data_IF_925170657404
#
_entry.id   IF_925170657404
#
_cell.length_a   1.000
_cell.length_b   1.000
_cell.length_c   1.000
_cell.angle_alpha   90.00
_cell.angle_beta   90.00
_cell.angle_gamma   90.00
#
_symmetry.space_group_name_H-M   'P 1'
#
loop_
_entity.id
_entity.type
_entity.pdbx_description
1 polymer ?
#
# COMPACT_ATOMS: atom_id res chain seq x y z
N UNK A 1 -11.51 -10.77 16.57
CA UNK A 1 -11.23 -11.25 15.67
C UNK A 1 -9.40 -10.91 16.08
N UNK A 2 -8.50 -11.93 15.81
CA UNK A 2 -7.30 -12.22 16.27
C UNK A 2 -6.39 -12.65 14.69
N UNK A 3 -6.16 -11.39 13.76
CA UNK A 3 -5.12 -12.03 13.00
C UNK A 3 -3.68 -12.28 12.89
N UNK A 4 -3.14 -13.06 12.47
CA UNK A 4 -1.68 -12.70 12.31
C UNK A 4 -0.97 -12.12 11.23
N UNK A 5 -0.09 -11.67 11.15
CA UNK A 5 1.12 -11.32 9.93
C UNK A 5 2.48 -11.87 9.97
N UNK A 6 2.32 -12.37 8.99
CA UNK A 6 3.69 -13.01 8.50
C UNK A 6 4.52 -12.42 7.69
N UNK A 7 5.74 -12.11 7.52
CA UNK A 7 6.58 -10.87 6.88
C UNK A 7 6.55 -11.87 5.40
N UNK A 8 6.79 -11.67 4.72
CA UNK A 8 7.29 -12.11 3.29
C UNK A 8 8.29 -12.42 3.06
N UNK A 9 9.23 -13.63 3.06
CA UNK A 9 10.37 -13.43 2.54
C UNK A 9 10.79 -14.83 1.73
N UNK A 10 12.01 -15.17 1.14
CA UNK A 10 12.58 -16.28 0.43
C UNK A 10 11.57 -17.54 0.60
N UNK A 11 11.07 -17.90 2.02
CA UNK A 11 10.93 -18.91 2.23
C UNK A 11 9.60 -19.16 2.29
N UNK A 12 8.60 -18.02 2.23
CA UNK A 12 6.80 -17.93 1.76
C UNK A 12 6.65 -16.96 0.60
N UNK A 13 7.71 -16.82 -0.24
CA UNK A 13 7.20 -16.10 -1.60
C UNK A 13 6.30 -16.33 -1.96
N UNK A 14 6.56 -18.07 -2.47
CA UNK A 14 5.41 -18.40 -3.15
C UNK A 14 3.64 -18.93 -2.94
N UNK A 15 3.42 -18.45 -1.75
CA UNK A 15 2.47 -18.54 -1.27
C UNK A 15 2.26 -17.24 -1.03
N UNK A 16 2.73 -16.26 -1.07
CA UNK A 16 2.42 -14.41 -0.83
C UNK A 16 2.12 -14.24 -3.03
N UNK A 17 2.47 -14.75 -3.55
CA UNK A 17 2.30 -14.67 -4.81
C UNK A 17 1.09 -15.35 -5.73
N UNK A 18 0.95 -16.42 -4.87
CA UNK A 18 -0.42 -17.22 -5.18
C UNK A 18 -1.54 -16.17 -4.70
N UNK A 19 -1.62 -15.77 -3.17
CA UNK A 19 -2.25 -14.83 -3.05
C UNK A 19 -2.45 -14.01 -3.64
N UNK A 20 -1.65 -12.80 -3.97
CA UNK A 20 -1.66 -11.27 -4.34
C UNK A 20 -2.26 -12.19 -5.88
N UNK A 21 -1.28 -12.55 -6.55
CA UNK A 21 -2.41 -13.42 -8.11
C UNK A 21 -3.65 -13.49 -7.77
N UNK A 22 -4.36 -14.25 -6.82
CA UNK A 22 -5.46 -14.52 -7.02
C UNK A 22 -6.19 -12.93 -6.89
N UNK A 23 -6.19 -11.52 -5.84
CA UNK A 23 -6.72 -11.00 -5.44
C UNK A 23 -6.18 -9.83 -6.78
N UNK A 24 -5.25 -9.28 -7.10
CA UNK A 24 -4.69 -8.71 -8.21
C UNK A 24 -4.69 -9.75 -9.82
N UNK A 25 -5.46 -10.46 -10.29
CA UNK A 25 -5.00 -11.44 -11.02
C UNK A 25 -4.34 -10.23 -12.75
N UNK A 26 -4.05 -9.25 -12.78
CA UNK A 26 -3.63 -8.99 -13.60
C UNK A 26 -2.17 -8.19 -13.52
N UNK A 27 -1.48 -8.23 -12.47
CA UNK A 27 -0.46 -8.22 -11.94
C UNK A 27 0.39 -9.26 -11.35
N UNK A 28 1.76 -8.89 -11.63
CA UNK A 28 2.85 -9.91 -11.30
C UNK A 28 3.09 -10.07 -9.53
N UNK A 29 2.59 -10.53 -9.08
CA UNK A 29 2.98 -10.63 -7.60
C UNK A 29 4.45 -11.35 -7.02
N UNK A 30 5.11 -11.73 -8.03
CA UNK A 30 6.47 -12.15 -8.01
C UNK A 30 7.79 -11.17 -7.84
N UNK A 31 7.05 -10.47 -8.81
CA UNK A 31 8.05 -8.48 -9.37
C UNK A 31 7.76 -8.09 -7.75
N UNK A 32 6.61 -7.81 -7.88
CA UNK A 32 6.46 -6.90 -6.42
C UNK A 32 6.70 -7.15 -5.29
N UNK A 33 6.91 -8.68 -4.79
CA UNK A 33 7.55 -9.47 -3.62
C UNK A 33 9.21 -9.25 -4.06
N UNK A 34 10.06 -9.17 -5.06
CA UNK A 34 10.98 -9.12 -5.22
C UNK A 34 11.85 -7.73 -5.13
N UNK A 35 10.97 -6.99 -5.14
CA UNK A 35 11.25 -5.69 -5.09
C UNK A 35 11.64 -5.07 -3.74
N UNK A 36 10.59 -5.71 -2.74
CA UNK A 36 10.54 -5.42 -1.25
C UNK A 36 11.96 -6.51 -0.21
N UNK A 37 12.04 -7.43 -1.27
CA UNK A 37 13.12 -8.05 -0.85
C UNK A 37 14.60 -7.81 -1.09
N UNK A 38 14.38 -6.99 -2.23
CA UNK A 38 15.68 -6.48 -2.87
C UNK A 38 15.78 -4.85 -2.37
N UNK A 39 17.17 -4.49 -2.33
CA UNK A 39 17.38 -2.93 -1.69
C UNK A 39 17.24 -2.27 -3.03
N UNK A 40 16.05 -1.88 -2.85
CA UNK A 40 15.93 -0.48 -3.71
C UNK A 40 16.75 0.57 -3.57
N UNK A 41 17.69 1.31 -4.25
CA UNK A 41 18.33 2.58 -3.87
C UNK A 41 17.11 3.76 -3.29
N UNK A 42 16.13 3.81 -3.92
CA UNK A 42 15.15 4.90 -4.15
C UNK A 42 14.19 4.72 -2.81
N UNK A 43 14.32 3.26 -2.50
CA UNK A 43 13.68 3.21 -1.08
C UNK A 43 13.88 2.77 0.67
N UNK A 44 13.63 3.99 1.31
CA UNK A 44 14.30 3.81 2.64
C UNK A 44 13.58 2.34 3.16
N UNK A 45 12.31 1.89 2.97
CA UNK A 45 12.44 0.40 3.16
C UNK A 45 10.68 -0.11 2.47
N UNK A 46 10.75 -1.64 2.26
CA UNK A 46 9.76 -1.89 1.99
C UNK A 46 9.36 -3.60 2.46
N UNK A 47 8.17 -3.53 2.85
CA UNK A 47 8.12 -4.75 3.69
C UNK A 47 6.43 -5.32 3.54
N UNK A 48 6.29 -6.78 3.45
CA UNK A 48 5.16 -7.12 2.78
C UNK A 48 4.72 -7.97 3.65
N UNK A 49 3.95 -8.29 4.15
CA UNK A 49 2.98 -9.42 5.04
C UNK A 49 1.60 -10.33 4.24
N UNK A 50 1.80 -11.50 4.25
CA UNK A 50 0.59 -12.68 4.30
C UNK A 50 -0.23 -12.18 5.70
N UNK A 51 -1.75 -12.25 5.56
CA UNK A 51 -2.46 -11.89 6.85
C UNK A 51 -3.14 -13.69 6.95
N UNK A 52 -3.17 -13.84 8.30
CA UNK A 52 -3.53 -15.36 8.18
C UNK A 52 -4.95 -14.90 9.47
N UNK A 53 -6.10 -15.93 9.53
CA UNK A 53 -7.09 -15.91 10.69
C UNK A 53 -6.75 -17.43 10.79
N UNK A 54 -6.30 -17.74 12.24
CA UNK A 54 -6.05 -18.51 12.79
C UNK A 54 -5.07 -19.23 11.60
N UNK A 55 -5.18 -20.56 10.52
CA UNK A 55 -3.95 -20.91 10.06
C UNK A 55 -4.36 -20.96 8.51
N UNK A 56 -5.27 -19.75 8.01
CA UNK A 56 -6.32 -19.49 7.47
C UNK A 56 -5.12 -18.45 6.51
N UNK A 57 -4.90 -18.63 5.01
CA UNK A 57 -4.47 -17.17 4.97
C UNK A 57 -5.49 -16.49 3.54
N UNK A 58 -5.89 -15.14 4.08
CA UNK A 58 -6.90 -14.14 4.36
C UNK A 58 -6.94 -12.89 3.30
N UNK A 59 -5.55 -12.70 3.34
CA UNK A 59 -4.67 -12.12 2.15
C UNK A 59 -3.22 -11.29 2.30
N UNK A 60 -3.15 -10.11 1.69
CA UNK A 60 -1.93 -9.52 1.52
C UNK A 60 -2.11 -7.98 2.21
N UNK A 61 -1.23 -7.44 2.67
CA UNK A 61 -0.79 -5.98 3.26
C UNK A 61 1.08 -5.91 2.97
N UNK A 62 1.14 -4.68 2.12
CA UNK A 62 2.84 -4.29 2.47
C UNK A 62 2.60 -2.53 2.72
N UNK A 63 3.73 -2.06 2.75
CA UNK A 63 4.23 -1.11 3.75
C UNK A 63 5.94 -0.50 2.72
N UNK A 64 5.48 0.78 1.93
CA UNK A 64 6.78 1.39 1.84
C UNK A 64 6.86 2.81 2.12
N UNK A 65 8.46 2.86 2.01
CA UNK A 65 8.55 4.24 1.95
C UNK A 65 9.86 4.80 1.22
N UNK A 66 9.95 5.92 0.92
CA UNK A 66 10.92 6.49 0.04
C UNK A 66 12.01 7.32 0.61
N UNK A 67 13.31 7.14 0.25
CA UNK A 67 14.44 8.31 0.93
C UNK A 67 14.39 9.58 0.74
N UNK A 68 13.20 10.21 -0.52
CA UNK A 68 13.04 11.44 -0.74
C UNK A 68 11.73 12.24 -0.03
N UNK A 69 10.66 11.02 0.76
CA UNK A 69 10.01 11.28 1.39
C UNK A 69 9.86 10.52 2.14
N UNK A 70 10.92 10.64 3.88
CA UNK A 70 10.89 9.65 4.48
C UNK A 70 10.10 9.28 5.77
N UNK A 71 9.03 10.12 5.64
CA UNK A 71 8.51 11.01 6.88
C UNK A 71 6.85 10.55 6.36
N UNK A 72 6.70 9.79 5.18
CA UNK A 72 5.67 9.24 4.36
C UNK A 72 5.76 7.36 4.52
N UNK A 73 4.37 6.70 4.76
CA UNK A 73 4.41 5.04 4.63
C UNK A 73 3.10 5.64 3.64
N UNK A 74 3.60 4.56 2.81
CA UNK A 74 2.72 4.11 1.71
C UNK A 74 2.05 2.75 1.82
N UNK A 75 0.73 2.33 1.99
CA UNK A 75 0.25 1.28 1.86
C UNK A 75 0.22 0.52 0.48
N UNK A 76 0.80 -0.69 0.75
CA UNK A 76 1.36 -1.32 -0.92
C UNK A 76 0.22 -2.66 -0.44
N UNK A 77 0.10 -3.35 -1.97
CA UNK A 77 -0.60 -4.49 -2.31
C UNK A 77 -1.88 -4.84 -1.63
N UNK A 78 -2.49 -3.90 -0.64
CA UNK A 78 -3.63 -4.43 0.21
C UNK A 78 -4.71 -5.06 -0.35
N UNK A 79 -5.05 -6.60 0.00
CA UNK A 79 -6.06 -7.17 -0.49
C UNK A 79 -6.80 -8.38 0.59
N UNK A 80 -8.09 -8.40 0.40
CA UNK A 80 -8.57 -9.55 0.84
C UNK A 80 -8.94 -10.65 -0.09
N UNK A 81 -8.59 -11.89 -0.05
CA UNK A 81 -9.06 -13.00 -0.84
C UNK A 81 -10.71 -12.89 -1.12
N UNK A 82 -11.65 -12.96 -1.80
CA UNK A 82 -12.65 -12.95 -2.61
C UNK A 82 -13.79 -13.79 -1.04
N UNK A 83 -13.90 -14.67 -1.14
CA UNK A 83 -14.34 -15.31 -0.14
C UNK A 83 -14.43 -14.79 1.65
N UNK A 84 -13.74 -14.07 2.08
CA UNK A 84 -13.65 -13.35 2.83
C UNK A 84 -13.89 -12.05 3.50
N UNK A 85 -14.34 -11.50 1.91
CA UNK A 85 -14.59 -9.91 1.92
C UNK A 85 -15.90 -9.76 2.79
N UNK A 86 -16.24 -8.49 3.40
CA UNK A 86 -17.95 -7.86 3.51
C UNK A 86 -17.69 -8.74 5.58
N UNK A 87 -16.35 -9.21 6.03
CA UNK A 87 -16.69 -9.63 7.26
C UNK A 87 -15.44 -8.85 8.21
N UNK A 88 -15.02 -7.67 7.64
CA UNK A 88 -14.42 -6.50 9.08
C UNK A 88 -12.86 -6.67 8.68
N UNK A 89 -12.51 -8.12 7.89
CA UNK A 89 -10.71 -8.08 7.75
C UNK A 89 -9.78 -6.92 6.84
N UNK A 90 -10.71 -6.46 5.80
CA UNK A 90 -9.95 -4.93 5.63
C UNK A 90 -9.79 -4.13 6.45
N UNK A 91 -10.96 -3.83 7.09
CA UNK A 91 -10.35 -2.75 8.33
C UNK A 91 -9.62 -3.43 9.07
N UNK A 92 -9.55 -4.11 9.66
CA UNK A 92 -8.86 -5.05 10.82
C UNK A 92 -7.24 -4.44 9.89
N UNK A 93 -6.99 -5.17 8.51
CA UNK A 93 -5.69 -5.02 8.07
C UNK A 93 -5.21 -3.94 8.22
N UNK A 94 -5.80 -2.66 7.38
CA UNK A 94 -5.47 -1.45 7.23
C UNK A 94 -5.57 -0.75 9.09
N UNK A 95 -6.08 -1.20 9.84
CA UNK A 95 -5.70 -0.64 11.45
C UNK A 95 -4.23 -1.60 11.28
N UNK A 96 -4.15 -2.54 11.02
CA UNK A 96 -2.58 -3.17 11.40
C UNK A 96 -1.44 -2.09 10.79
N UNK A 97 -1.59 -1.87 9.59
CA UNK A 97 -0.65 -1.07 8.87
C UNK A 97 -0.41 0.57 9.48
N UNK A 98 -1.76 1.37 9.86
CA UNK A 98 -1.90 2.63 10.28
C UNK A 98 -1.18 2.11 11.82
N UNK A 99 -0.93 1.10 12.81
CA UNK A 99 -0.24 0.87 13.40
C UNK A 99 1.04 1.38 13.42
N UNK A 100 1.56 -0.20 12.86
CA UNK A 100 3.01 -0.28 12.33
C UNK A 100 3.61 0.64 11.66
N UNK A 101 3.04 1.63 11.05
CA UNK A 101 3.33 2.97 10.63
C UNK A 101 3.57 3.29 11.54
N UNK A 102 2.74 3.96 12.82
CA UNK A 102 3.03 4.85 13.98
C UNK A 102 4.19 3.93 14.56
N UNK A 103 4.40 2.40 14.95
CA UNK A 103 5.57 2.30 15.64
C UNK A 103 6.85 2.40 15.12
N UNK A 104 6.91 2.74 13.57
CA UNK A 104 7.87 2.82 12.83
C UNK A 104 8.57 4.12 12.82
N UNK A 105 7.99 5.33 13.65
CA UNK A 105 8.10 6.49 13.65
C UNK A 105 7.58 7.47 12.45
N UNK A 106 6.14 6.90 11.42
CA UNK A 106 6.11 7.59 10.34
C UNK A 106 5.21 8.91 10.73
N UNK A 107 5.04 9.78 10.07
CA UNK A 107 4.47 11.49 10.47
C UNK A 107 3.18 11.35 9.73
N UNK A 108 3.12 10.23 8.30
CA UNK A 108 1.89 10.64 7.52
C UNK A 108 1.78 8.66 7.24
N UNK A 109 0.64 8.30 6.74
CA UNK A 109 0.50 7.19 5.73
C UNK A 109 -0.24 7.83 4.96
N UNK A 110 -0.01 6.84 3.82
CA UNK A 110 -0.62 7.31 2.12
C UNK A 110 -0.64 6.19 1.52
N UNK A 111 -2.03 6.39 0.25
CA UNK A 111 -2.12 5.06 -0.25
C UNK A 111 -2.94 5.98 -1.67
N UNK A 112 -2.30 5.18 -3.23
CA UNK A 112 -2.90 5.69 -4.03
C UNK A 112 -3.73 4.63 -4.79
N UNK A 113 -4.93 4.63 -5.69
CA UNK A 113 -5.61 3.86 -6.32
C UNK A 113 -6.13 4.24 -7.32
N UNK A 114 -6.95 3.17 -8.25
CA UNK A 114 -7.80 4.18 -9.10
C UNK A 114 -9.05 4.23 -8.98
N UNK A 115 -9.79 5.02 -9.87
CA UNK A 115 -11.24 5.57 -9.08
C UNK A 115 -12.20 4.74 -8.77
N UNK A 116 -12.02 3.50 -9.73
CA UNK A 116 -12.98 2.22 -10.08
C UNK A 116 -13.70 1.36 -9.18
N UNK A 117 -12.42 1.49 -7.67
CA UNK A 117 -12.19 0.92 -6.64
C UNK A 117 -13.01 1.19 -5.47
N UNK A 118 -14.03 1.14 -5.30
CA UNK A 118 -15.32 2.17 -4.21
C UNK A 118 -15.02 1.35 -3.44
N UNK A 119 -15.44 -0.06 -2.85
CA UNK A 119 -14.68 -0.56 -1.42
C UNK A 119 -13.29 -0.06 -1.17
N UNK A 120 -12.53 0.14 -1.66
CA UNK A 120 -10.86 0.76 -1.06
C UNK A 120 -11.49 2.44 -0.59
N UNK A 121 -12.12 3.31 -1.52
CA UNK A 121 -11.97 4.31 -1.01
C UNK A 121 -12.95 4.51 -0.19
N UNK A 122 -13.93 3.67 -0.39
CA UNK A 122 -14.60 3.52 1.08
C UNK A 122 -14.54 3.22 2.24
N UNK A 123 -13.34 2.54 2.19
CA UNK A 123 -12.69 2.00 3.46
C UNK A 123 -11.65 3.23 3.87
N UNK A 124 -10.97 3.97 3.01
CA UNK A 124 -9.89 5.19 3.07
C UNK A 124 -10.51 6.19 3.87
N UNK A 125 -11.71 6.63 3.32
CA UNK A 125 -12.52 7.87 3.74
C UNK A 125 -13.21 7.19 5.28
N UNK A 126 -13.61 6.56 5.55
CA UNK A 126 -14.41 5.56 7.03
C UNK A 126 -12.77 5.70 7.68
N UNK A 127 -11.79 5.55 7.47
CA UNK A 127 -10.13 5.84 8.56
C UNK A 127 -10.08 7.05 8.47
N UNK A 128 -10.36 8.07 7.71
CA UNK A 128 -10.72 9.45 8.59
C UNK A 128 -9.25 10.12 7.03
N UNK A 129 -8.63 9.38 5.93
CA UNK A 129 -7.78 9.98 5.00
C UNK A 129 -8.49 10.87 4.56
N UNK A 130 -8.08 11.87 3.92
CA UNK A 130 -8.69 13.08 3.00
C UNK A 130 -8.12 12.56 1.65
N UNK A 131 -9.06 12.78 0.64
CA UNK A 131 -8.83 12.39 -0.96
C UNK A 131 -8.27 13.47 -1.92
N UNK A 132 -7.55 12.94 -2.71
CA UNK A 132 -6.82 13.86 -3.42
C UNK A 132 -6.84 13.67 -5.25
N UNK A 133 -7.27 14.50 -5.87
CA UNK A 133 -6.95 13.76 -7.14
C UNK A 133 -5.84 13.73 -7.59
N UNK A 134 -5.29 12.85 -7.88
CA UNK A 134 -3.61 13.35 -8.60
C UNK A 134 -3.79 13.83 -9.92
N UNK A 135 -2.47 14.28 -10.09
CA UNK A 135 -2.36 15.69 -11.23
C UNK A 135 -0.65 16.11 -11.47
N UNK A 136 -0.09 15.16 -12.15
CA UNK A 136 1.35 15.61 -12.26
C UNK A 136 1.37 15.71 -13.88
N UNK A 137 2.20 16.69 -14.65
CA UNK A 137 2.71 17.12 -15.81
C UNK A 137 3.95 16.21 -16.41
N UNK A 138 4.25 15.19 -15.31
CA UNK A 138 5.15 14.58 -16.12
C UNK A 138 4.73 12.88 -15.65
N UNK A 139 3.49 12.50 -15.56
CA UNK A 139 2.12 11.90 -15.74
C UNK A 139 2.01 11.07 -16.72
N UNK A 140 1.39 10.59 -17.45
CA UNK A 140 0.63 9.77 -18.46
C UNK A 140 -0.43 10.78 -17.96
N UNK A 141 -1.34 11.20 -19.06
CA UNK A 141 -2.65 11.43 -18.93
C UNK A 141 -3.81 10.35 -18.34
N UNK A 142 -3.37 9.15 -18.49
CA UNK A 142 -4.54 8.18 -18.53
C UNK A 142 -4.08 7.93 -16.37
N UNK A 143 -2.77 7.92 -16.11
CA UNK A 143 -2.09 7.82 -14.87
C UNK A 143 -2.68 9.34 -14.09
N UNK A 144 -2.70 10.23 -14.11
CA UNK A 144 -3.55 11.59 -14.08
C UNK A 144 -4.68 11.56 -13.98
N UNK A 145 -5.64 11.18 -14.61
CA UNK A 145 -7.10 10.68 -14.73
C UNK A 145 -7.76 10.08 -13.54
N UNK A 146 -7.11 8.80 -13.41
CA UNK A 146 -7.94 7.80 -12.92
C UNK A 146 -7.13 7.42 -11.53
N UNK A 147 -6.31 7.84 -11.23
CA UNK A 147 -5.56 7.83 -10.05
C UNK A 147 -6.19 9.21 -8.91
N UNK A 148 -6.51 8.31 -7.75
CA UNK A 148 -6.59 8.78 -6.36
C UNK A 148 -5.56 8.66 -5.67
N UNK A 149 -5.28 9.94 -4.74
CA UNK A 149 -4.24 9.89 -3.48
C UNK A 149 -5.54 9.90 -2.05
N UNK A 150 -4.99 9.53 -0.99
CA UNK A 150 -5.27 9.82 0.21
C UNK A 150 -3.93 9.56 0.66
N UNK A 151 -4.59 10.63 2.17
CA UNK A 151 -3.66 10.94 2.97
C UNK A 151 -4.13 10.71 4.17
N UNK A 152 -3.43 10.61 4.89
CA UNK A 152 -3.70 10.79 7.17
C UNK A 152 -2.31 11.53 7.68
N UNK A 153 -2.31 11.84 8.15
CA UNK A 153 -1.36 12.22 9.60
C UNK A 153 -1.06 11.38 10.87
N UNK A 154 -0.52 10.90 10.84
CA UNK A 154 -0.03 10.19 12.13
C UNK A 154 0.34 10.85 13.70
N UNK A 155 0.43 12.38 13.06
CA UNK A 155 0.61 12.79 14.40
C UNK A 155 -0.42 13.78 14.82
N UNK A 156 -0.68 14.94 15.87
CA UNK A 156 -1.15 15.70 16.16
C UNK A 156 -1.14 16.99 14.94
N UNK A 157 -0.42 16.92 13.79
CA UNK A 157 -0.09 17.76 12.99
C UNK A 157 -2.11 18.17 11.71
N UNK A 158 -2.28 18.88 11.46
CA UNK A 158 -2.97 18.43 10.16
C UNK A 158 -2.35 17.97 9.06
N UNK A 159 -3.63 16.95 8.68
CA UNK A 159 -3.00 15.97 7.30
C UNK A 159 -2.96 16.80 5.96
N UNK A 160 -1.71 16.74 5.59
CA UNK A 160 -0.94 17.34 4.24
C UNK A 160 -1.35 16.42 3.46
N UNK A 161 -1.58 17.31 2.02
CA UNK A 161 -2.14 16.51 0.92
C UNK A 161 -0.90 16.27 0.28
N UNK A 162 -0.55 15.14 -0.58
CA UNK A 162 0.60 14.37 -1.64
C UNK A 162 0.71 15.68 -2.28
N UNK A 163 0.60 16.49 -3.06
CA UNK A 163 0.10 18.00 -3.71
C UNK A 163 1.00 17.37 -5.60
N UNK A 164 0.44 16.26 -5.77
CA UNK A 164 0.78 16.01 -7.23
C UNK A 164 2.29 15.51 -6.98
N UNK A 165 3.17 15.15 -5.99
CA UNK A 165 4.70 14.80 -6.66
C UNK A 165 4.21 13.23 -6.96
N UNK A 166 5.23 12.80 -7.68
CA UNK A 166 5.61 11.43 -8.26
C UNK A 166 4.93 10.89 -7.50
N UNK A 167 4.08 9.98 -7.67
CA UNK A 167 3.88 8.78 -7.30
C UNK A 167 4.97 7.53 -6.83
N UNK A 168 5.78 7.06 -7.22
CA UNK A 168 6.63 6.15 -7.92
C UNK A 168 8.14 6.82 -8.22
N UNK A 169 8.77 6.50 -7.14
CA UNK A 169 10.31 6.78 -7.66
C UNK A 169 11.27 5.61 -7.61
N UNK A 170 11.78 5.29 -8.52
CA UNK A 170 12.10 4.22 -9.20
C UNK A 170 13.37 4.93 -10.19
N UNK A 171 14.52 3.53 -10.23
CA UNK A 171 15.31 4.37 -11.24
C UNK A 171 15.12 4.58 -13.13
N UNK A 172 14.12 3.94 -13.15
CA UNK A 172 13.16 4.51 -14.58
C UNK A 172 12.60 5.80 -14.31
N UNK A 173 12.09 6.38 -13.36
CA UNK A 173 11.35 7.03 -13.14
C UNK A 173 12.03 8.36 -13.15
N UNK A 174 13.44 8.53 -12.37
CA UNK A 174 14.74 9.29 -12.32
C UNK A 174 15.35 9.53 -13.65
N UNK A 175 14.98 8.93 -14.18
CA UNK A 175 15.86 8.76 -15.55
C UNK A 175 15.19 9.77 -16.78
N UNK A 176 13.57 9.45 -16.49
CA UNK A 176 12.68 10.13 -17.74
C UNK A 176 12.18 11.56 -17.02
N UNK A 177 13.07 12.25 -15.77
CA UNK A 177 12.88 13.29 -14.94
C UNK A 177 14.15 14.40 -15.85
#
# INVERSE_FOLDING_TARGET
>A
MKLNFIEVTNDNLELAVEIQNTIFPLEDGRVNYIEGITNDPYRKEMVNYIVFNNNESIGVVGLYSYNEYPEDAWLSWFGVLEQFRNKGYGSAIFDFFENISREKGYNAIRVYTDDEFDSAINLYIKKGMIRENYSNELESDEINKETIVFSKSLTLEKTKKWNNKFLQLTAQVEKEK
#
